data_IF_030302849571
#
_entry.id   IF_030302849571
#
_cell.length_a   1.000
_cell.length_b   1.000
_cell.length_c   1.000
_cell.angle_alpha   90.00
_cell.angle_beta   90.00
_cell.angle_gamma   90.00
#
_symmetry.space_group_name_H-M   'P 1'
#
loop_
_entity.id
_entity.type
_entity.pdbx_description
1 polymer ?
#
# COMPACT_ATOMS: atom_id res chain seq x y z
N UNK A 1 -22.03 -5.69 -3.14
CA UNK A 1 -22.08 -7.29 -3.81
C UNK A 1 -22.28 -8.38 -2.62
N UNK A 2 -23.81 -8.55 -2.28
CA UNK A 2 -23.03 -10.26 -1.16
C UNK A 2 -23.34 -11.59 -2.23
N UNK A 3 -22.18 -12.95 -1.96
CA UNK A 3 -22.41 -13.63 -2.42
C UNK A 3 -23.41 -14.80 -1.06
N UNK A 4 -24.39 -15.15 -1.50
CA UNK A 4 -25.23 -16.12 -0.37
C UNK A 4 -24.59 -17.76 -0.96
N UNK A 5 -24.23 -18.59 -0.18
CA UNK A 5 -23.46 -19.87 0.08
C UNK A 5 -24.65 -20.56 0.31
N UNK A 6 -24.87 -21.65 -0.19
CA UNK A 6 -25.92 -22.64 0.44
C UNK A 6 -25.60 -23.98 0.53
N UNK A 7 -25.66 -24.78 1.97
CA UNK A 7 -25.76 -25.98 1.77
C UNK A 7 -26.57 -27.15 1.65
N UNK A 8 -27.34 -27.78 0.36
CA UNK A 8 -28.09 -28.55 0.60
C UNK A 8 -28.19 -30.07 1.15
N UNK A 9 -28.72 -30.73 1.72
CA UNK A 9 -28.60 -32.35 2.29
C UNK A 9 -28.68 -32.92 0.98
N UNK A 10 -27.65 -33.82 1.24
CA UNK A 10 -27.79 -35.03 -0.47
C UNK A 10 -28.75 -36.31 0.50
N UNK A 11 -29.51 -36.62 -0.56
CA UNK A 11 -30.71 -37.44 -0.56
C UNK A 11 -30.82 -38.84 0.14
N UNK A 12 -29.12 -38.77 0.54
CA UNK A 12 -28.93 -40.65 0.88
C UNK A 12 -27.93 -40.02 2.44
N UNK A 13 -27.99 -39.56 3.01
CA UNK A 13 -27.46 -39.33 4.44
C UNK A 13 -28.14 -40.09 5.31
N UNK A 14 -28.12 -40.97 5.92
CA UNK A 14 -28.75 -42.12 7.20
C UNK A 14 -28.59 -40.95 7.89
N UNK A 15 -29.62 -40.66 8.53
CA UNK A 15 -30.46 -40.19 9.76
C UNK A 15 -29.11 -40.28 10.67
N UNK A 16 -28.54 -39.21 11.83
CA UNK A 16 -27.68 -39.21 12.62
C UNK A 16 -25.74 -39.25 12.40
N UNK A 17 -26.11 -39.08 11.17
CA UNK A 17 -24.55 -38.79 10.65
C UNK A 17 -24.17 -37.23 10.46
N UNK A 18 -22.89 -36.58 11.58
CA UNK A 18 -22.70 -35.32 11.32
C UNK A 18 -21.41 -35.33 10.03
N UNK A 19 -21.61 -34.63 9.19
CA UNK A 19 -20.77 -34.25 8.37
C UNK A 19 -20.04 -32.81 8.23
N UNK A 20 -18.16 -33.08 7.65
CA UNK A 20 -18.07 -31.71 8.18
C UNK A 20 -17.41 -31.53 6.59
N UNK A 21 -17.67 -29.83 6.41
CA UNK A 21 -17.27 -29.49 4.90
C UNK A 21 -16.37 -28.55 4.84
N UNK A 22 -15.31 -28.40 4.30
CA UNK A 22 -14.82 -27.32 4.21
C UNK A 22 -14.78 -26.56 2.70
N UNK A 23 -14.94 -25.15 2.51
CA UNK A 23 -15.13 -24.63 1.08
C UNK A 23 -13.99 -23.51 1.19
N UNK A 24 -13.44 -23.48 0.06
CA UNK A 24 -12.20 -22.28 -0.11
C UNK A 24 -13.07 -21.18 -1.55
N UNK A 25 -13.09 -19.87 -0.91
CA UNK A 25 -14.02 -18.99 -2.15
C UNK A 25 -12.68 -18.26 -2.24
N UNK A 26 -12.12 -18.33 -3.97
CA UNK A 26 -11.18 -17.18 -4.49
C UNK A 26 -12.41 -16.00 -5.02
N UNK A 27 -11.47 -14.77 -4.83
CA UNK A 27 -12.32 -13.93 -6.24
C UNK A 27 -10.86 -13.75 -7.27
N UNK A 28 -11.34 -13.93 -8.23
CA UNK A 28 -10.29 -13.35 -9.30
C UNK A 28 -11.09 -12.16 -10.24
N UNK A 29 -9.95 -11.48 -10.40
CA UNK A 29 -10.18 -10.26 -11.38
C UNK A 29 -9.22 -10.27 -12.95
N UNK A 30 -9.05 -9.88 -13.82
CA UNK A 30 -8.40 -10.28 -15.12
C UNK A 30 -9.04 -8.22 -15.57
N UNK A 31 -7.79 -7.55 -16.03
CA UNK A 31 -8.24 -6.37 -16.12
C UNK A 31 -7.00 -5.84 -17.22
N UNK A 32 -7.89 -4.48 -18.15
CA UNK A 32 -6.70 -4.03 -19.31
C UNK A 32 -6.87 -2.51 -19.00
N UNK A 33 -5.38 -2.14 -19.15
CA UNK A 33 -4.81 -0.75 -19.14
C UNK A 33 -5.48 0.15 -20.72
N UNK A 34 -7.06 1.07 -20.18
CA UNK A 34 -7.85 1.80 -20.76
C UNK A 34 -8.07 2.82 -20.47
N UNK A 35 -6.91 4.49 -20.14
CA UNK A 35 -7.01 5.11 -19.27
C UNK A 35 -7.21 4.66 -18.21
N UNK A 36 -8.05 3.79 -17.47
CA UNK A 36 -8.37 3.30 -16.36
C UNK A 36 -8.04 1.87 -16.02
N UNK A 37 -8.14 0.82 -15.48
CA UNK A 37 -8.33 -0.40 -15.27
C UNK A 37 -9.58 -0.67 -15.38
N UNK A 38 -9.43 -1.71 -16.26
CA UNK A 38 -11.18 -2.25 -17.24
C UNK A 38 -11.10 -3.52 -17.08
N UNK A 39 -12.40 -4.12 -16.33
CA UNK A 39 -12.53 -5.70 -16.71
C UNK A 39 -13.58 -6.39 -17.96
N UNK A 40 -14.02 -4.83 -18.58
CA UNK A 40 -14.88 -5.28 -19.78
C UNK A 40 -14.28 -6.10 -21.12
N UNK A 41 -12.69 -5.78 -21.18
CA UNK A 41 -12.58 -6.66 -22.80
C UNK A 41 -11.52 -8.16 -22.03
N UNK A 42 -11.69 -8.19 -20.94
CA UNK A 42 -11.67 -9.45 -20.32
C UNK A 42 -12.56 -10.37 -19.36
N UNK A 43 -11.88 -11.73 -19.62
CA UNK A 43 -12.95 -12.84 -19.44
C UNK A 43 -12.10 -14.13 -18.52
N UNK A 44 -12.58 -14.24 -17.41
CA UNK A 44 -11.64 -15.23 -17.08
C UNK A 44 -11.75 -16.86 -17.26
N UNK A 45 -10.78 -17.84 -18.05
CA UNK A 45 -10.68 -18.35 -18.75
C UNK A 45 -11.01 -19.62 -18.47
N UNK A 46 -11.37 -20.78 -19.00
CA UNK A 46 -11.55 -21.82 -17.84
C UNK A 46 -10.16 -22.86 -17.73
N UNK A 47 -9.26 -22.28 -18.03
CA UNK A 47 -8.02 -22.90 -17.71
C UNK A 47 -7.04 -22.21 -16.53
N UNK A 48 -8.30 -21.62 -15.52
CA UNK A 48 -7.62 -21.26 -14.19
C UNK A 48 -7.90 -22.07 -13.41
N UNK A 49 -6.53 -22.43 -12.54
CA UNK A 49 -6.23 -23.05 -11.29
C UNK A 49 -6.06 -22.63 -10.40
N UNK A 50 -5.87 -23.17 -9.47
CA UNK A 50 -5.97 -22.50 -7.81
C UNK A 50 -4.20 -21.70 -7.47
N UNK A 51 -3.07 -22.00 -8.33
CA UNK A 51 -2.53 -21.24 -8.53
C UNK A 51 -1.80 -20.55 -10.19
N UNK A 52 -2.76 -20.31 -10.18
CA UNK A 52 -2.92 -20.04 -12.13
C UNK A 52 -3.99 -19.71 -12.86
N UNK A 53 -3.96 -18.25 -12.59
CA UNK A 53 -5.35 -17.30 -13.19
C UNK A 53 -5.26 -17.38 -14.78
N UNK A 54 -5.69 -17.63 -15.75
CA UNK A 54 -6.24 -17.46 -16.90
C UNK A 54 -6.90 -16.48 -17.72
N UNK A 55 -6.28 -15.41 -18.08
CA UNK A 55 -7.03 -14.38 -18.70
C UNK A 55 -7.44 -14.25 -20.14
N UNK A 56 -8.20 -14.24 -20.84
CA UNK A 56 -8.97 -14.28 -21.84
C UNK A 56 -9.09 -12.63 -22.10
N UNK A 57 -8.49 -11.90 -23.27
CA UNK A 57 -8.91 -10.76 -23.42
C UNK A 57 -8.94 -9.94 -24.72
N UNK A 58 -9.38 -9.24 -25.33
CA UNK A 58 -9.94 -8.27 -26.55
C UNK A 58 -8.92 -7.08 -27.08
N UNK A 59 -8.26 -6.81 -25.76
CA UNK A 59 -7.61 -5.36 -25.89
C UNK A 59 -6.51 -5.84 -25.73
N UNK A 60 -5.59 -5.31 -26.45
CA UNK A 60 -4.13 -5.24 -26.38
C UNK A 60 -3.53 -4.12 -25.75
N UNK A 61 -2.97 -3.98 -24.52
CA UNK A 61 -2.47 -3.14 -23.37
C UNK A 61 -1.61 -3.94 -22.69
N UNK A 62 -1.96 -3.34 -21.79
CA UNK A 62 -1.47 -3.67 -20.09
C UNK A 62 -2.01 -4.19 -19.41
N UNK A 63 -2.18 -5.70 -19.15
CA UNK A 63 -2.96 -6.43 -18.99
C UNK A 63 -2.04 -6.32 -17.08
N UNK A 64 -3.08 -6.77 -16.44
CA UNK A 64 -3.35 -6.79 -14.83
C UNK A 64 -4.41 -8.20 -13.95
N UNK A 65 -3.66 -8.78 -13.48
CA UNK A 65 -4.31 -9.99 -12.51
C UNK A 65 -4.42 -9.88 -11.41
N UNK A 66 -5.62 -10.28 -10.30
CA UNK A 66 -5.44 -10.17 -9.22
C UNK A 66 -6.33 -11.63 -8.86
N UNK A 67 -5.86 -11.94 -7.59
CA UNK A 67 -6.66 -12.95 -7.04
C UNK A 67 -6.17 -12.98 -5.50
N UNK A 68 -7.82 -12.45 -5.28
CA UNK A 68 -8.18 -12.00 -3.51
C UNK A 68 -8.62 -13.18 -2.60
N UNK A 69 -7.66 -13.27 -1.76
CA UNK A 69 -8.38 -14.18 -0.76
C UNK A 69 -9.25 -13.33 0.07
N UNK A 70 -10.92 -13.69 0.74
CA UNK A 70 -11.30 -12.65 1.20
C UNK A 70 -10.81 -12.44 2.58
N UNK A 71 -10.60 -11.42 3.79
CA UNK A 71 -9.45 -11.31 4.68
C UNK A 71 -10.40 -11.84 5.15
N UNK A 72 -9.63 -12.70 6.40
CA UNK A 72 -11.01 -12.92 7.86
C UNK A 72 -11.40 -11.90 8.19
N UNK A 73 -12.60 -11.60 8.19
CA UNK A 73 -13.44 -10.25 9.74
C UNK A 73 -12.51 -10.16 10.83
N UNK A 74 -11.86 -9.09 10.82
CA UNK A 74 -11.27 -8.94 12.07
C UNK A 74 -12.25 -7.85 12.82
N UNK A 75 -12.54 -8.56 13.87
CA UNK A 75 -13.65 -7.74 14.41
C UNK A 75 -13.01 -7.52 15.94
N UNK A 76 -12.57 -5.27 16.09
CA UNK A 76 -11.91 -4.79 16.86
C UNK A 76 -12.08 -5.43 18.49
N UNK A 77 -13.01 -5.09 18.80
CA UNK A 77 -13.87 -6.20 20.06
C UNK A 77 -13.80 -7.02 20.61
N UNK A 78 -14.34 -8.25 19.53
CA UNK A 78 -13.98 -9.49 19.76
C UNK A 78 -12.47 -9.72 19.79
N UNK A 79 -11.65 -9.35 19.11
CA UNK A 79 -10.47 -10.04 18.60
C UNK A 79 -9.03 -8.99 19.99
N UNK A 80 -9.71 -8.27 20.38
CA UNK A 80 -8.99 -7.10 21.43
C UNK A 80 -8.28 -8.69 22.62
N UNK A 81 -8.82 -9.84 22.64
CA UNK A 81 -8.25 -10.88 23.22
C UNK A 81 -6.64 -11.09 23.19
N UNK A 82 -7.03 -11.66 21.42
CA UNK A 82 -5.52 -11.27 20.86
C UNK A 82 -4.14 -10.54 21.08
N UNK A 83 -5.06 -9.14 21.24
CA UNK A 83 -3.85 -8.43 21.71
C UNK A 83 -3.35 -8.46 23.35
N UNK A 84 -4.30 -9.15 23.85
CA UNK A 84 -3.80 -9.49 25.34
C UNK A 84 -2.35 -10.68 25.04
N UNK A 85 -2.58 -11.45 24.01
CA UNK A 85 -1.35 -12.94 23.62
C UNK A 85 -0.41 -12.03 22.74
N UNK A 86 -0.35 -10.77 22.62
CA UNK A 86 1.16 -9.88 22.39
C UNK A 86 1.46 -9.87 23.64
N UNK A 87 1.49 -10.10 24.33
CA UNK A 87 2.11 -10.25 25.64
C UNK A 87 2.89 -11.49 25.85
N UNK A 88 2.31 -12.85 25.31
CA UNK A 88 3.05 -13.73 25.35
C UNK A 88 4.49 -14.25 24.60
N UNK A 89 4.57 -13.16 23.40
CA UNK A 89 5.45 -12.80 22.30
C UNK A 89 5.74 -11.57 22.51
N UNK A 90 6.68 -10.76 23.32
CA UNK A 90 7.30 -9.25 23.79
C UNK A 90 7.88 -8.55 22.56
N UNK A 91 8.29 -9.61 21.49
CA UNK A 91 9.31 -9.13 20.83
C UNK A 91 8.86 -8.34 19.52
N UNK A 92 7.12 -9.16 19.09
CA UNK A 92 6.77 -8.24 17.87
C UNK A 92 6.46 -6.64 18.42
N UNK A 93 5.91 -6.11 19.61
CA UNK A 93 5.71 -4.99 20.38
C UNK A 93 6.87 -4.06 20.63
N UNK A 94 8.27 -5.36 20.78
CA UNK A 94 9.39 -4.20 20.71
C UNK A 94 9.90 -3.97 19.53
N UNK A 95 9.70 -4.26 18.69
CA UNK A 95 10.22 -4.08 17.11
C UNK A 95 9.39 -2.94 16.81
N UNK A 96 7.71 -2.75 16.89
CA UNK A 96 7.35 -1.69 17.05
C UNK A 96 7.61 -0.25 17.43
N UNK A 97 7.88 -0.34 18.67
CA UNK A 97 8.14 0.73 19.48
C UNK A 97 9.88 0.50 19.10
N UNK A 98 10.19 0.42 18.64
CA UNK A 98 11.96 0.69 18.49
C UNK A 98 11.44 1.65 16.96
N UNK A 99 10.60 1.18 15.87
CA UNK A 99 10.63 1.82 14.58
C UNK A 99 9.81 3.04 14.83
N UNK A 100 9.03 3.67 15.74
CA UNK A 100 8.42 4.19 16.48
C UNK A 100 9.27 5.01 16.35
N UNK A 101 9.97 4.74 17.69
CA UNK A 101 11.23 5.82 18.07
C UNK A 101 12.03 6.18 17.02
N UNK A 102 12.26 5.14 16.44
CA UNK A 102 13.35 5.85 15.18
C UNK A 102 12.91 6.89 14.41
N UNK A 103 11.53 6.44 13.74
CA UNK A 103 10.60 7.61 13.13
C UNK A 103 10.27 8.84 13.54
N UNK A 104 9.84 8.71 14.91
CA UNK A 104 10.51 10.44 15.98
C UNK A 104 11.40 11.08 16.25
N UNK A 105 12.52 10.01 16.37
CA UNK A 105 14.04 11.35 16.14
C UNK A 105 14.00 11.36 15.15
N UNK A 106 13.81 10.54 13.86
CA UNK A 106 14.17 11.31 12.85
C UNK A 106 13.46 12.30 11.90
N UNK A 107 12.48 12.36 12.32
CA UNK A 107 11.29 13.53 12.51
C UNK A 107 11.72 14.91 13.16
N UNK A 108 12.36 14.72 14.50
CA UNK A 108 12.56 15.60 15.32
C UNK A 108 13.82 16.11 14.54
N UNK A 109 14.59 15.47 14.25
CA UNK A 109 16.38 15.68 13.25
C UNK A 109 15.95 16.69 11.59
N UNK A 110 14.47 15.84 11.22
CA UNK A 110 14.25 16.71 9.95
C UNK A 110 13.47 17.73 10.30
N UNK A 111 12.68 18.23 11.21
CA UNK A 111 12.38 19.33 11.56
C UNK A 111 13.86 20.17 12.54
N UNK A 112 14.36 19.75 12.94
CA UNK A 112 16.06 21.03 13.28
C UNK A 112 16.75 21.03 11.82
N UNK A 113 17.04 20.38 11.07
CA UNK A 113 17.61 20.43 9.96
C UNK A 113 16.52 21.75 8.92
N UNK A 114 15.51 21.44 9.02
CA UNK A 114 14.07 22.32 8.01
C UNK A 114 14.42 23.73 8.32
N UNK A 115 14.80 23.85 10.03
CA UNK A 115 14.99 25.01 10.68
C UNK A 115 16.19 25.65 10.19
N UNK A 116 17.26 25.19 10.19
CA UNK A 116 18.34 25.16 9.86
C UNK A 116 18.58 26.18 8.50
N UNK A 117 17.90 24.97 7.46
CA UNK A 117 17.93 25.68 6.20
C UNK A 117 17.33 26.96 6.16
N UNK A 118 16.43 27.45 6.46
CA UNK A 118 15.41 28.84 6.44
C UNK A 118 16.97 29.69 6.66
N UNK A 119 17.71 29.72 7.44
CA UNK A 119 18.73 30.50 7.75
C UNK A 119 19.75 30.81 6.18
N UNK A 120 19.70 30.04 5.56
CA UNK A 120 20.70 30.13 4.27
C UNK A 120 19.64 30.37 3.26
N UNK A 121 18.40 30.60 3.35
CA UNK A 121 17.95 30.94 2.18
C UNK A 121 17.74 32.58 2.06
N UNK A 122 17.71 32.82 3.53
CA UNK A 122 17.92 34.76 3.37
C UNK A 122 18.50 35.16 1.95
N UNK A 123 18.34 36.62 1.23
CA UNK A 123 18.96 37.44 0.06
C UNK A 123 20.40 37.73 0.63
N UNK A 124 21.32 36.91 0.43
CA UNK A 124 22.33 37.33 0.63
C UNK A 124 23.11 38.66 -0.32
N UNK A 125 22.69 40.37 0.59
CA UNK A 125 23.51 41.01 -0.57
C UNK A 125 24.34 40.75 -0.48
N UNK A 126 25.70 41.52 -2.05
CA UNK A 126 27.24 41.05 -1.78
C UNK A 126 27.38 42.36 -1.44
N UNK A 127 28.67 42.53 -1.23
CA UNK A 127 29.04 43.81 -0.51
C UNK A 127 29.09 44.53 -2.13
N UNK A 128 29.44 44.40 -3.21
CA UNK A 128 29.54 45.19 -4.60
C UNK A 128 27.88 45.85 -4.85
N UNK A 129 26.78 45.40 -4.03
CA UNK A 129 25.46 45.83 -4.75
C UNK A 129 25.11 47.20 -4.07
N UNK A 130 25.66 48.15 -4.75
CA UNK A 130 25.21 49.74 -4.08
C UNK A 130 24.15 50.19 -3.94
N UNK A 131 23.26 50.68 -2.90
CA UNK A 131 22.49 51.67 -3.34
C UNK A 131 22.38 52.96 -4.05
N UNK A 132 21.97 52.77 -5.40
CA UNK A 132 22.14 54.13 -6.53
C UNK A 132 22.84 53.70 -7.74
N UNK A 133 23.21 52.09 -8.24
CA UNK A 133 23.18 51.98 -9.27
C UNK A 133 22.60 51.34 -10.48
N UNK A 134 21.98 51.86 -11.55
CA UNK A 134 21.18 51.99 -12.89
C UNK A 134 20.88 50.04 -12.73
N UNK A 135 21.67 49.68 -12.21
CA UNK A 135 21.15 47.55 -12.13
C UNK A 135 21.70 47.22 -11.08
N UNK A 136 20.83 46.85 -10.53
CA UNK A 136 21.43 45.12 -9.37
C UNK A 136 20.74 43.77 -9.75
N UNK A 137 22.33 42.91 -9.32
CA UNK A 137 22.02 41.89 -9.97
C UNK A 137 21.30 41.38 -9.16
N UNK A 138 20.34 40.17 -9.26
CA UNK A 138 19.99 39.21 -8.35
C UNK A 138 20.41 37.69 -8.89
N UNK A 139 21.41 37.05 -8.54
CA UNK A 139 22.18 35.76 -8.94
C UNK A 139 21.39 35.03 -7.77
N UNK A 140 20.40 33.81 -8.57
CA UNK A 140 20.14 32.47 -7.94
C UNK A 140 20.41 31.30 -8.56
N UNK A 141 21.22 30.27 -8.00
CA UNK A 141 22.27 29.44 -8.54
C UNK A 141 21.14 27.65 -7.92
N UNK A 142 20.49 27.02 -8.36
CA UNK A 142 19.55 25.91 -8.43
C UNK A 142 20.54 25.02 -8.49
N UNK A 143 21.18 24.01 -7.96
CA UNK A 143 21.58 22.72 -8.23
C UNK A 143 20.31 21.97 -7.96
N UNK A 144 21.10 20.45 -9.05
CA UNK A 144 20.02 19.40 -9.11
C UNK A 144 19.96 18.55 -7.88
N UNK A 145 18.86 17.61 -7.99
CA UNK A 145 18.67 17.13 -6.95
C UNK A 145 19.22 15.56 -6.79
N UNK A 146 20.47 15.44 -7.40
CA UNK A 146 21.71 14.39 -6.96
C UNK A 146 22.82 15.23 -6.20
N UNK A 147 23.14 14.02 -5.63
CA UNK A 147 24.35 14.02 -4.42
C UNK A 147 25.37 14.70 -5.67
N UNK A 148 26.45 15.62 -5.20
CA UNK A 148 27.16 16.35 -5.66
C UNK A 148 26.97 16.77 -7.63
N UNK A 149 25.47 17.29 -7.33
CA UNK A 149 25.08 18.21 -8.85
C UNK A 149 25.40 19.00 -8.90
N UNK A 150 26.82 19.57 -8.15
CA UNK A 150 27.40 20.98 -8.01
C UNK A 150 28.68 20.91 -8.25
#
# INVERSE_FOLDING_TARGET
NYYYMAILPASEVPVNTSMSYSFEIYYMLCQVWEKQWSNHYCLIGNQTTESRMHCLCTHMSFFAGAIAVPPNDINPFSDAHLFLTVFDNPWVVAFVMIILLLFLLALLWAAYKDRKDKLFRDVIVLDDNFPGESHGYLVAVHTGARMSAG
#
